data_IF_758539933663
#
_entry.id   IF_758539933663
#
_cell.length_a   1.000
_cell.length_b   1.000
_cell.length_c   1.000
_cell.angle_alpha   90.00
_cell.angle_beta   90.00
_cell.angle_gamma   90.00
#
_symmetry.space_group_name_H-M   'P 1'
#
loop_
_entity.id
_entity.type
_entity.pdbx_description
1 polymer ?
#
# COMPACT_ATOMS: atom_id res chain seq x y z
N UNK A 1 -3.32 12.31 20.38
CA UNK A 1 -3.71 11.64 19.15
C UNK A 1 -3.19 10.53 18.53
N UNK A 2 -3.40 9.18 18.81
CA UNK A 2 -2.86 8.42 18.18
C UNK A 2 -3.73 8.08 16.86
N UNK A 3 -3.18 8.20 15.41
CA UNK A 3 -3.38 7.60 14.20
C UNK A 3 -3.02 6.54 14.20
N UNK A 4 -4.31 5.59 13.38
CA UNK A 4 -4.28 4.20 13.34
C UNK A 4 -2.99 3.27 12.74
N UNK A 5 -2.99 2.53 12.82
CA UNK A 5 -1.66 2.29 11.66
C UNK A 5 -2.88 1.41 10.35
N UNK A 6 -2.34 1.50 9.21
CA UNK A 6 -3.27 1.06 7.48
C UNK A 6 -1.95 0.16 7.59
N UNK A 7 -2.62 -1.29 6.66
CA UNK A 7 -1.65 -1.78 6.29
C UNK A 7 -2.12 -1.96 4.45
N UNK A 8 -1.38 -2.58 4.00
CA UNK A 8 -1.33 -2.93 2.75
C UNK A 8 -1.13 -3.79 2.32
N UNK A 9 -1.99 -4.94 1.88
CA UNK A 9 -1.51 -6.53 1.83
C UNK A 9 -1.42 -6.44 0.19
N UNK A 10 -0.72 -7.79 -0.34
CA UNK A 10 -1.48 -8.17 -1.58
C UNK A 10 -2.81 -9.23 -1.71
N UNK A 11 -2.76 -9.10 -3.10
CA UNK A 11 -4.25 -9.95 -3.03
C UNK A 11 -3.76 -11.34 -3.82
N UNK A 12 -4.65 -12.32 -2.74
CA UNK A 12 -4.36 -13.26 -3.41
C UNK A 12 -5.03 -14.22 -3.71
N UNK A 13 -5.81 -13.28 -4.39
CA UNK A 13 -6.95 -13.91 -5.73
C UNK A 13 -6.03 -14.50 -7.24
N UNK A 14 -6.23 -15.54 -7.72
CA UNK A 14 -5.57 -15.69 -8.88
C UNK A 14 -5.96 -14.93 -10.30
N UNK A 15 -5.19 -14.72 -10.71
CA UNK A 15 -5.37 -13.60 -11.93
C UNK A 15 -5.44 -11.86 -11.63
N UNK A 16 -5.27 -11.74 -10.29
CA UNK A 16 -5.60 -10.78 -9.67
C UNK A 16 -4.43 -9.28 -9.49
N UNK A 17 -5.07 -8.63 -10.34
CA UNK A 17 -3.62 -7.34 -9.87
C UNK A 17 -3.69 -6.34 -9.59
N UNK A 18 -4.48 -6.06 -8.98
CA UNK A 18 -4.94 -4.72 -8.57
C UNK A 18 -4.02 -4.34 -6.89
N UNK A 19 -4.01 -3.20 -6.26
CA UNK A 19 -3.58 -3.08 -4.47
C UNK A 19 -4.66 -2.10 -4.43
N UNK A 20 -4.69 -2.32 -2.41
CA UNK A 20 -5.72 -1.18 -2.38
C UNK A 20 -5.42 0.15 -1.97
N UNK A 21 -3.94 0.27 -2.33
CA UNK A 21 -3.48 1.89 -2.47
C UNK A 21 -2.28 1.82 -3.15
N UNK A 22 -1.84 3.10 -3.92
CA UNK A 22 -1.05 3.07 -4.43
C UNK A 22 -0.22 4.30 -4.35
N UNK A 23 1.19 4.08 -4.47
CA UNK A 23 2.20 5.18 -3.81
C UNK A 23 1.67 6.83 -3.67
N UNK A 24 0.89 7.25 -4.45
CA UNK A 24 0.67 8.41 -4.33
C UNK A 24 -0.65 8.38 -3.31
N UNK A 25 -1.58 7.53 -2.92
CA UNK A 25 -2.41 7.66 -1.62
C UNK A 25 -1.78 7.78 -0.67
N UNK A 26 -0.20 6.49 -0.02
CA UNK A 26 0.03 6.34 0.73
C UNK A 26 0.69 7.75 1.32
N UNK A 27 1.85 8.33 0.58
CA UNK A 27 2.14 9.93 0.82
C UNK A 27 1.09 10.70 1.15
N UNK A 28 -0.38 10.66 0.92
CA UNK A 28 -1.32 11.15 1.33
C UNK A 28 -1.86 11.06 3.06
N UNK A 29 -1.85 9.85 3.13
CA UNK A 29 -1.92 9.30 4.21
C UNK A 29 -0.21 9.64 5.23
N UNK A 30 0.56 9.46 5.21
CA UNK A 30 1.71 9.75 5.85
C UNK A 30 1.90 11.53 6.00
N UNK A 31 1.23 11.74 5.26
CA UNK A 31 1.24 13.35 5.53
C UNK A 31 -0.18 14.14 6.62
N UNK A 32 -0.88 12.91 6.83
CA UNK A 32 -2.27 13.28 7.62
C UNK A 32 -1.43 12.84 9.15
N UNK A 33 -0.13 12.34 8.86
CA UNK A 33 0.47 11.42 10.21
C UNK A 33 -0.39 10.34 10.53
N UNK A 34 -0.59 9.50 9.41
CA UNK A 34 -1.41 8.04 9.34
C UNK A 34 0.44 7.20 9.24
N UNK A 35 0.28 5.56 9.77
CA UNK A 35 1.27 5.09 9.51
C UNK A 35 0.97 4.12 8.53
N UNK A 36 1.31 3.80 7.94
CA UNK A 36 1.02 2.58 6.54
C UNK A 36 2.39 1.68 6.37
N UNK A 37 1.80 0.20 6.66
CA UNK A 37 2.51 -0.65 6.12
C UNK A 37 2.53 -1.24 5.01
N UNK A 38 3.45 -1.35 3.80
CA UNK A 38 3.13 -2.24 2.78
C UNK A 38 3.71 -3.60 2.93
N UNK A 39 2.84 -4.75 2.35
CA UNK A 39 3.31 -6.26 2.49
C UNK A 39 4.75 -6.07 1.16
N UNK A 40 5.52 -6.51 0.99
CA UNK A 40 6.57 -6.59 0.16
C UNK A 40 5.64 -7.51 -0.95
N UNK A 41 5.68 -6.92 -2.16
CA UNK A 41 4.93 -6.82 -3.12
C UNK A 41 3.72 -7.13 -3.69
N UNK A 42 3.33 -6.10 -2.93
CA UNK A 42 1.50 -5.54 -2.87
C UNK A 42 1.48 -5.48 -4.05
N UNK A 43 2.29 -4.35 -4.20
CA UNK A 43 2.00 -3.88 -5.67
C UNK A 43 2.34 -4.24 -7.20
N UNK A 44 2.81 -5.44 -7.02
CA UNK A 44 3.63 -6.16 -8.09
C UNK A 44 2.62 -6.10 -9.50
N UNK A 45 1.16 -6.44 -9.15
CA UNK A 45 0.14 -6.95 -9.92
C UNK A 45 -0.12 -5.72 -10.80
N UNK A 46 -0.15 -4.59 -9.94
CA UNK A 46 -0.24 -3.48 -10.91
C UNK A 46 0.70 -2.50 -11.24
N UNK A 47 1.96 -3.12 -11.24
CA UNK A 47 3.23 -2.42 -11.91
C UNK A 47 3.96 -1.87 -11.14
N UNK A 48 4.04 -1.62 -9.86
CA UNK A 48 4.08 -1.03 -8.83
C UNK A 48 5.46 -1.61 -7.53
N UNK A 49 6.74 -1.39 -8.14
CA UNK A 49 7.87 -2.15 -7.15
C UNK A 49 8.14 -1.73 -5.91
N UNK A 50 8.64 -2.27 -4.88
CA UNK A 50 8.55 -2.00 -3.66
C UNK A 50 9.39 -0.21 -3.37
N UNK A 51 10.03 -0.30 -4.19
CA UNK A 51 10.61 1.01 -4.24
C UNK A 51 9.88 2.04 -4.21
N UNK A 52 8.66 2.02 -4.84
CA UNK A 52 7.96 3.03 -4.97
C UNK A 52 7.01 3.32 -3.68
N UNK A 53 6.67 2.56 -3.08
CA UNK A 53 5.81 2.96 -1.24
C UNK A 53 7.34 3.38 -0.08
#
# INVERSE_FOLDING_TARGET
>A
MTYPTVGVVRESNNGERRVALVPKVVASLIAKGVDVVVESGAGLGALIPDELY
#
